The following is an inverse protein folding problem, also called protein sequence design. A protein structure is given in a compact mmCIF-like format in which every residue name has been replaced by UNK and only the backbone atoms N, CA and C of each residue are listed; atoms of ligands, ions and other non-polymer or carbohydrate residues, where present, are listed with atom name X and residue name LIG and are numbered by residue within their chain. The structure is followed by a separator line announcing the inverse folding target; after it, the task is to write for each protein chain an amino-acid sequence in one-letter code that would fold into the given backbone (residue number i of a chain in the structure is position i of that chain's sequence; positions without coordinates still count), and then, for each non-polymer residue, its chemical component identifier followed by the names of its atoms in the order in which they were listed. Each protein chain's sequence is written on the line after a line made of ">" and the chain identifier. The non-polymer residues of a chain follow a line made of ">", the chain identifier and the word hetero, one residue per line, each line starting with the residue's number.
data_IF_118854584764
#
_entry.id   IF_118854584764
#
_cell.length_a   1.000
_cell.length_b   1.000
_cell.length_c   1.000
_cell.angle_alpha   90.00
_cell.angle_beta   90.00
_cell.angle_gamma   90.00
#
_symmetry.space_group_name_H-M   'P 1'
#
loop_
_entity.id
_entity.type
_entity.pdbx_description
1 polymer ?
#
# COMPACT_ATOMS: atom_id res chain seq x y z
N UNK A 1 -32.84 -4.04 27.03
CA UNK A 1 -31.91 -3.12 26.81
C UNK A 1 -31.26 -2.85 25.88
N UNK A 2 -31.53 -1.78 24.81
CA UNK A 2 -31.17 -1.37 23.31
C UNK A 2 -29.73 -1.39 23.57
N UNK A 3 -28.78 -2.36 22.90
CA UNK A 3 -27.46 -1.83 22.71
C UNK A 3 -27.25 -1.02 21.28
N UNK A 4 -27.02 0.50 22.26
CA UNK A 4 -27.20 1.45 21.35
C UNK A 4 -25.72 1.53 20.38
N UNK A 5 -26.19 2.10 19.37
CA UNK A 5 -25.58 2.41 17.80
C UNK A 5 -23.83 3.06 18.71
N UNK A 6 -22.95 2.34 18.69
CA UNK A 6 -21.94 2.85 18.47
C UNK A 6 -21.45 3.34 16.73
N UNK A 7 -21.81 3.77 16.29
CA UNK A 7 -21.57 5.33 15.40
C UNK A 7 -20.14 5.49 15.90
N UNK A 8 -19.54 4.61 16.76
CA UNK A 8 -17.63 5.21 16.61
C UNK A 8 -17.35 5.86 15.82
N UNK A 9 -17.82 7.12 15.41
CA UNK A 9 -17.01 7.75 14.16
C UNK A 9 -15.83 7.02 13.47
N UNK A 10 -16.39 6.35 12.49
CA UNK A 10 -15.09 5.65 11.67
C UNK A 10 -13.81 6.61 11.14
N UNK A 11 -13.10 6.94 12.06
CA UNK A 11 -12.02 7.94 11.78
C UNK A 11 -11.37 6.59 10.78
N UNK A 12 -11.58 6.76 9.22
CA UNK A 12 -11.84 5.58 7.97
C UNK A 12 -9.80 6.23 7.48
N UNK A 13 -9.25 5.23 8.67
CA UNK A 13 -7.87 5.26 8.23
C UNK A 13 -8.09 3.80 7.81
N UNK A 14 -7.78 4.26 5.90
CA UNK A 14 -7.98 3.43 5.15
C UNK A 14 -6.49 2.87 5.00
N UNK A 15 -5.86 1.68 5.88
CA UNK A 15 -4.76 1.28 5.39
C UNK A 15 -4.78 0.35 4.11
N UNK A 16 -3.78 0.67 2.82
CA UNK A 16 -3.63 0.22 1.86
C UNK A 16 -2.47 -0.29 1.76
N UNK A 17 -2.22 -1.52 0.95
CA UNK A 17 -0.75 -2.19 1.04
C UNK A 17 -1.33 -2.83 -0.60
N UNK A 18 0.04 -2.25 -1.66
CA UNK A 18 -0.11 -2.45 -2.81
C UNK A 18 1.26 -3.28 -2.71
N UNK A 19 1.76 -4.86 -3.33
CA UNK A 19 2.43 -5.20 -3.13
C UNK A 19 2.75 -5.42 -4.35
N UNK A 20 3.80 -4.75 -5.45
CA UNK A 20 4.77 -5.31 -6.65
C UNK A 20 5.77 -6.04 -7.17
N UNK A 21 5.23 -7.24 -7.85
CA UNK A 21 6.25 -8.47 -8.08
C UNK A 21 7.19 -7.97 -9.45
N UNK A 22 8.30 -8.07 -9.56
CA UNK A 22 9.02 -8.22 -11.09
C UNK A 22 10.03 -9.02 -10.56
N UNK A 23 10.72 -9.43 -12.00
CA UNK A 23 11.87 -9.63 -12.72
C UNK A 23 12.82 -8.88 -12.37
N UNK A 24 13.31 -7.77 -12.15
CA UNK A 24 13.92 -6.72 -11.65
C UNK A 24 13.49 -5.67 -10.62
N UNK A 25 14.04 -5.73 -10.03
CA UNK A 25 14.09 -4.58 -8.40
C UNK A 25 13.87 -2.34 -9.19
N UNK A 26 14.29 -2.37 -10.72
CA UNK A 26 14.24 -1.32 -11.26
C UNK A 26 12.55 -1.31 -11.51
N UNK A 27 12.07 -2.27 -12.18
CA UNK A 27 10.56 -2.06 -13.37
C UNK A 27 9.25 -2.43 -11.56
N UNK A 28 10.01 -3.08 -10.65
CA UNK A 28 8.97 -3.36 -9.71
C UNK A 28 8.62 -1.97 -8.70
N UNK A 29 10.05 -1.04 -9.12
CA UNK A 29 10.29 0.44 -8.12
C UNK A 29 9.23 1.15 -9.11
N UNK A 30 9.57 1.23 -10.36
CA UNK A 30 8.82 2.37 -11.75
C UNK A 30 7.04 1.70 -11.11
N UNK A 31 6.48 0.51 -11.67
CA UNK A 31 5.78 0.42 -11.27
C UNK A 31 4.94 0.61 -10.12
N UNK A 32 6.16 0.48 -8.61
CA UNK A 32 5.45 1.31 -7.49
C UNK A 32 5.10 2.68 -7.89
N UNK A 33 6.15 3.18 -8.26
CA UNK A 33 6.09 4.66 -8.10
C UNK A 33 4.60 5.32 -9.01
N UNK A 34 4.76 4.34 -10.11
CA UNK A 34 3.48 4.81 -10.95
C UNK A 34 2.09 4.17 -10.16
N UNK A 35 1.84 3.47 -9.37
CA UNK A 35 0.73 3.47 -8.72
C UNK A 35 0.74 4.37 -7.71
N UNK A 36 2.08 4.94 -6.84
CA UNK A 36 1.72 6.01 -6.02
C UNK A 36 1.27 7.06 -6.53
N UNK A 37 1.90 7.83 -7.80
CA UNK A 37 1.47 8.57 -8.67
C UNK A 37 -0.41 8.61 -8.95
N UNK A 38 -0.80 7.62 -9.40
CA UNK A 38 -2.61 7.55 -9.91
C UNK A 38 -2.99 7.35 -8.48
N UNK A 39 -2.45 7.15 -7.08
CA UNK A 39 -2.97 7.20 -6.12
C UNK A 39 -2.58 8.82 -5.24
N UNK A 40 -1.78 9.31 -5.75
CA UNK A 40 -1.95 11.37 -5.22
C UNK A 40 -3.36 11.94 -4.77
N UNK A 41 -4.56 10.93 -5.95
CA UNK A 41 -5.69 11.66 -5.84
C UNK A 41 -6.31 11.19 -4.33
N UNK A 42 -5.79 10.15 -3.79
CA UNK A 42 -6.34 9.69 -2.38
C UNK A 42 -6.11 10.84 -1.26
N UNK A 43 -4.76 11.44 -1.88
CA UNK A 43 -3.89 11.69 -0.81
C UNK A 43 -3.14 10.87 0.26
N UNK A 44 -2.44 10.11 -0.20
CA UNK A 44 -1.87 9.11 0.66
C UNK A 44 -0.98 9.51 1.67
N UNK A 45 -1.30 9.44 2.78
CA UNK A 45 -0.48 10.06 4.46
C UNK A 45 0.28 8.37 4.60
N UNK A 46 1.19 8.73 5.42
CA UNK A 46 2.20 7.80 6.08
C UNK A 46 2.63 6.69 5.02
N UNK A 47 3.23 7.48 3.71
CA UNK A 47 3.52 6.65 2.77
C UNK A 47 5.09 5.69 3.51
N UNK A 48 4.95 4.34 3.29
CA UNK A 48 6.21 3.74 3.22
C UNK A 48 6.38 2.79 2.41
N UNK A 49 7.77 2.60 2.06
CA UNK A 49 7.96 2.14 0.51
C UNK A 49 9.36 0.65 1.29
N UNK A 50 8.77 -0.41 1.33
CA UNK A 50 9.60 -1.67 1.53
C UNK A 50 10.19 -2.44 0.03
N UNK A 51 11.29 -2.54 -0.27
CA UNK A 51 12.27 -3.03 -0.87
C UNK A 51 12.01 -4.61 -0.53
N UNK A 52 11.57 -5.90 -0.87
CA UNK A 52 11.86 -6.68 -0.41
C UNK A 52 12.19 -7.57 -1.60
N UNK A 53 12.89 -9.05 -1.42
CA UNK A 53 13.16 -9.88 -2.41
C UNK A 53 12.95 -11.29 -2.02
N UNK A 54 11.98 -12.28 -2.87
CA UNK A 54 11.52 -13.14 -3.30
C UNK A 54 12.14 -14.07 -3.51
N UNK A 55 13.05 -15.23 -2.79
CA UNK A 55 14.28 -15.55 -3.02
C UNK A 55 12.98 -17.24 -4.07
N UNK A 56 12.42 -17.79 -3.38
CA UNK A 56 11.31 -18.66 -3.85
C UNK A 56 11.19 -18.81 -5.42
N UNK A 57 10.69 -17.25 -5.54
CA UNK A 57 9.76 -17.12 -6.69
C UNK A 57 10.99 -16.22 -7.51
N UNK A 58 11.99 -16.40 -7.19
CA UNK A 58 13.75 -15.26 -7.78
C UNK A 58 12.58 -13.63 -8.32
N UNK A 59 11.54 -13.41 -7.99
CA UNK A 59 11.07 -11.80 -7.80
C UNK A 59 11.61 -10.79 -6.66
N UNK A 60 11.73 -9.56 -7.73
CA UNK A 60 11.86 -8.56 -6.96
C UNK A 60 10.66 -7.98 -6.33
N UNK A 61 10.11 -7.59 -5.18
CA UNK A 61 9.06 -7.62 -4.28
C UNK A 61 9.47 -6.26 -4.20
N UNK A 62 8.69 -5.18 -4.81
CA UNK A 62 8.00 -3.45 -4.18
C UNK A 62 6.78 -3.36 -3.40
N UNK A 63 7.09 -3.31 -2.18
CA UNK A 63 5.82 -3.06 -1.48
C UNK A 63 5.34 -1.15 -0.97
N UNK A 64 4.46 -0.83 -1.09
CA UNK A 64 3.89 0.08 -1.12
C UNK A 64 2.89 0.40 -0.11
N UNK A 65 3.10 1.05 1.30
CA UNK A 65 2.03 1.16 2.34
C UNK A 65 1.59 2.61 2.47
N UNK A 66 0.46 2.69 2.42
CA UNK A 66 -0.37 4.25 2.80
C UNK A 66 -1.44 4.25 3.53
N UNK A 67 -2.08 5.53 4.06
CA UNK A 67 -2.83 5.92 4.74
C UNK A 67 -3.77 6.52 4.22
N UNK A 68 -5.13 6.20 3.79
CA UNK A 68 -5.70 7.35 3.27
C UNK A 68 -7.08 7.84 4.12
#
# INVERSE_FOLDING_TARGET
>A
MAADVLCGQAESAVSVQVDVYSSTITEARTIRNMALDALQVLRPANVVKTPSYEPDLRYHRATLEFQV
#
